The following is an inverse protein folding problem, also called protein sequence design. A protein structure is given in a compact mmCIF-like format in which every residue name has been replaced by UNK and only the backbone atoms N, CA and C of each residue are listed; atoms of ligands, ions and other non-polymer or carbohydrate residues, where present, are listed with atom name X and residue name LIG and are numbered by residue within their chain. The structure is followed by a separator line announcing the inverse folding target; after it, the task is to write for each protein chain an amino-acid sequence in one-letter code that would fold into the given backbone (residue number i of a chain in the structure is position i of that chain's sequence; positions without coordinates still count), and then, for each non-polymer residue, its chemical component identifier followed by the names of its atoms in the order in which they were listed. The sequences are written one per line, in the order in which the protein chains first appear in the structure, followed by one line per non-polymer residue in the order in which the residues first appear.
data_IF_671808295826
#
_entry.id   IF_671808295826
#
_cell.length_a   1.000
_cell.length_b   1.000
_cell.length_c   1.000
_cell.angle_alpha   90.00
_cell.angle_beta   90.00
_cell.angle_gamma   90.00
#
_symmetry.space_group_name_H-M   'P 1'
#
loop_
_entity.id
_entity.type
_entity.pdbx_description
1 polymer ?
#
# COMPACT_ATOMS: atom_id res chain seq x y z
N UNK A 1 9.09 -16.59 9.31
CA UNK A 1 8.96 -15.46 8.60
C UNK A 1 8.66 -13.74 9.20
N UNK A 2 9.41 -12.95 9.17
CA UNK A 2 9.00 -11.76 10.13
C UNK A 2 8.19 -11.06 8.69
N UNK A 3 6.82 -10.89 8.59
CA UNK A 3 6.20 -10.55 7.54
C UNK A 3 6.22 -9.21 7.00
N UNK A 4 6.43 -9.31 5.20
CA UNK A 4 6.57 -8.66 4.41
C UNK A 4 5.60 -7.25 4.49
N UNK A 5 4.67 -7.53 5.20
CA UNK A 5 3.41 -6.42 5.08
C UNK A 5 3.44 -5.96 6.18
N UNK A 6 4.06 -6.04 7.28
CA UNK A 6 3.98 -5.39 8.48
C UNK A 6 4.51 -3.64 8.47
N UNK A 7 5.22 -3.94 7.04
CA UNK A 7 6.14 -3.58 6.74
C UNK A 7 5.33 -1.79 5.87
N UNK A 8 4.36 -2.08 5.27
CA UNK A 8 3.22 -1.30 4.67
C UNK A 8 2.27 -0.66 5.47
N UNK A 9 1.84 -1.34 7.30
CA UNK A 9 1.96 -0.53 7.83
C UNK A 9 1.99 0.77 8.64
N UNK A 10 3.29 0.91 8.21
CA UNK A 10 3.72 2.23 8.78
C UNK A 10 2.66 3.34 8.40
N UNK A 11 2.46 3.42 7.45
CA UNK A 11 1.16 4.80 6.35
C UNK A 11 0.42 5.30 7.86
N UNK A 12 0.04 4.93 8.55
CA UNK A 12 -0.82 5.59 9.66
C UNK A 12 -0.53 6.25 10.97
N UNK A 13 0.66 6.50 11.43
CA UNK A 13 1.13 7.32 12.32
C UNK A 13 1.16 8.94 11.29
N UNK A 14 0.76 9.06 10.77
CA UNK A 14 0.21 10.41 10.15
C UNK A 14 -0.06 11.41 11.44
N UNK A 15 0.75 11.63 12.61
CA UNK A 15 0.38 12.82 13.43
C UNK A 15 0.66 13.97 12.59
N UNK A 16 -0.87 14.52 12.18
CA UNK A 16 -1.42 15.58 11.66
C UNK A 16 -0.98 16.66 12.93
N UNK A 17 0.28 17.37 13.45
CA UNK A 17 -0.16 18.53 14.21
C UNK A 17 0.05 19.29 13.53
N UNK A 18 -1.19 20.07 13.57
CA UNK A 18 -1.34 21.92 13.59
C UNK A 18 -0.49 22.62 13.72
N UNK A 19 0.27 22.89 12.96
CA UNK A 19 1.48 23.65 12.76
C UNK A 19 0.30 25.09 13.14
N UNK A 20 0.48 26.00 14.18
CA UNK A 20 0.38 27.39 14.22
C UNK A 20 0.82 27.53 15.42
N UNK A 21 1.32 28.88 15.36
CA UNK A 21 2.00 29.55 16.70
C UNK A 21 3.45 29.11 17.54
N UNK A 22 4.21 29.80 17.29
CA UNK A 22 5.56 30.27 18.40
C UNK A 22 5.38 30.00 19.43
N UNK A 23 6.28 29.42 20.39
CA UNK A 23 7.31 29.60 21.46
C UNK A 23 7.73 28.76 22.15
N UNK A 24 9.19 28.95 22.38
CA UNK A 24 10.19 28.21 23.77
C UNK A 24 10.54 26.37 23.71
N UNK A 25 11.77 26.23 23.53
CA UNK A 25 12.39 25.06 23.72
C UNK A 25 11.95 24.80 25.35
N UNK A 26 11.74 23.53 25.14
CA UNK A 26 11.48 22.88 26.55
C UNK A 26 11.81 21.80 26.10
N UNK A 27 13.09 20.98 27.04
CA UNK A 27 13.30 19.36 26.95
C UNK A 27 12.31 18.54 27.38
N UNK A 28 11.66 18.03 26.14
CA UNK A 28 11.22 16.37 26.72
C UNK A 28 11.96 14.72 26.10
N UNK A 29 12.69 14.41 27.84
CA UNK A 29 13.05 13.20 27.61
C UNK A 29 12.83 12.03 26.84
N UNK A 30 13.05 11.55 25.95
CA UNK A 30 12.92 10.51 25.19
C UNK A 30 12.06 9.28 25.76
N UNK A 31 11.08 9.23 25.75
CA UNK A 31 9.83 8.04 26.08
C UNK A 31 10.06 6.99 25.28
N UNK A 32 10.87 6.16 25.81
CA UNK A 32 10.67 4.60 25.04
C UNK A 32 9.64 4.13 25.40
N UNK A 33 8.58 4.92 23.99
CA UNK A 33 7.50 3.69 23.95
C UNK A 33 7.88 2.91 22.80
N UNK A 34 8.40 1.45 23.11
CA UNK A 34 8.55 0.67 22.42
C UNK A 34 7.08 0.03 22.46
N UNK A 35 6.05 0.25 21.50
CA UNK A 35 4.98 -0.13 21.09
C UNK A 35 5.65 -1.55 20.40
N UNK A 36 5.90 -2.74 21.39
CA UNK A 36 5.70 -3.96 20.72
C UNK A 36 4.50 -4.26 19.56
N UNK A 37 5.20 -3.88 18.55
CA UNK A 37 3.83 -4.35 17.51
C UNK A 37 3.05 -5.78 17.77
N UNK A 38 2.45 -5.70 18.63
CA UNK A 38 1.85 -7.46 18.70
C UNK A 38 1.97 -7.68 17.19
N UNK A 39 2.28 -9.11 17.42
CA UNK A 39 2.38 -9.70 15.74
C UNK A 39 0.90 -9.57 15.27
N UNK A 40 0.72 -8.98 14.53
CA UNK A 40 -0.37 -8.20 14.02
C UNK A 40 -0.80 -9.98 12.52
N UNK A 41 -1.54 -10.32 13.22
CA UNK A 41 -2.23 -11.60 12.37
C UNK A 41 -3.14 -11.08 11.58
N UNK A 42 -3.26 -9.68 11.11
CA UNK A 42 -3.77 -9.71 10.52
C UNK A 42 -3.37 -9.36 8.40
N UNK A 43 -1.57 -8.99 8.84
CA UNK A 43 -0.92 -8.97 7.83
C UNK A 43 -0.68 -10.57 7.11
N UNK A 44 -0.51 -11.76 8.30
CA UNK A 44 -0.15 -13.19 8.15
C UNK A 44 -1.77 -13.23 7.12
N UNK A 45 -2.52 -12.99 7.92
CA UNK A 45 -3.95 -13.43 6.66
C UNK A 45 -4.23 -13.02 5.83
N UNK A 46 -3.87 -11.62 5.81
CA UNK A 46 -3.81 -11.33 4.55
C UNK A 46 -2.91 -12.21 3.61
N UNK A 47 -1.87 -11.97 3.66
CA UNK A 47 -0.68 -12.75 2.73
C UNK A 47 -1.74 -14.24 2.48
N UNK A 48 -1.68 -14.97 3.57
CA UNK A 48 -2.35 -16.00 2.83
C UNK A 48 -3.82 -16.27 2.04
N UNK A 49 -4.68 -15.06 2.46
CA UNK A 49 -5.86 -14.71 1.67
C UNK A 49 -5.60 -14.48 -0.34
N UNK A 50 -4.56 -14.09 -0.33
CA UNK A 50 -3.55 -13.93 -2.14
C UNK A 50 -3.19 -15.49 -2.66
N UNK A 51 -3.64 -15.65 -3.91
CA UNK A 51 -3.03 -16.33 -4.98
C UNK A 51 -1.49 -16.69 -4.78
N UNK A 52 -0.65 -17.43 -4.63
CA UNK A 52 0.65 -17.87 -5.50
C UNK A 52 1.22 -16.61 -6.21
N UNK A 53 0.48 -16.34 -7.30
CA UNK A 53 1.02 -15.33 -8.01
C UNK A 53 1.46 -14.18 -7.40
N UNK A 54 0.42 -13.54 -6.40
CA UNK A 54 -0.06 -12.02 -5.85
C UNK A 54 1.51 -12.56 -4.39
N UNK A 55 1.32 -13.35 -4.16
CA UNK A 55 2.35 -14.34 -2.77
C UNK A 55 3.69 -14.28 -3.30
N UNK A 56 3.75 -14.62 -4.68
CA UNK A 56 5.24 -14.60 -5.41
C UNK A 56 6.05 -13.30 -5.90
N UNK A 57 5.05 -12.51 -6.44
CA UNK A 57 5.33 -11.02 -7.10
C UNK A 57 5.74 -10.16 -5.77
N UNK A 58 5.06 -10.44 -4.82
CA UNK A 58 5.44 -9.45 -3.48
C UNK A 58 6.77 -9.67 -2.70
N UNK A 59 6.60 -11.71 -2.75
CA UNK A 59 7.72 -11.73 -2.22
C UNK A 59 9.49 -11.72 -3.21
N UNK A 60 9.15 -10.98 -4.26
CA UNK A 60 9.88 -10.95 -5.32
C UNK A 60 11.33 -10.34 -4.82
N UNK A 61 12.58 -11.51 -5.11
CA UNK A 61 13.99 -10.65 -4.71
C UNK A 61 14.03 -10.30 -3.12
N UNK A 62 13.31 -11.03 -2.33
CA UNK A 62 13.43 -10.73 -0.56
C UNK A 62 14.58 -11.09 -0.39
N UNK A 63 14.98 -12.36 -0.97
CA UNK A 63 16.73 -12.87 -0.71
C UNK A 63 17.84 -12.69 -1.26
N UNK A 64 17.43 -11.74 -2.32
CA UNK A 64 18.25 -11.34 -3.10
C UNK A 64 18.37 -9.78 -3.26
N UNK A 65 18.53 -8.80 -2.15
CA UNK A 65 18.19 -7.51 -2.19
C UNK A 65 16.99 -6.49 -1.95
N UNK A 66 16.39 -7.18 -2.71
CA UNK A 66 14.98 -6.84 -2.92
C UNK A 66 14.70 -6.60 -4.50
N UNK A 67 13.99 -5.93 -5.12
CA UNK A 67 13.65 -5.31 -6.07
C UNK A 67 14.46 -4.08 -6.39
N UNK A 68 15.36 -3.90 -7.12
CA UNK A 68 15.62 -3.25 -8.08
C UNK A 68 15.46 -1.90 -8.85
N UNK A 69 14.17 -1.35 -8.81
CA UNK A 69 13.39 -0.50 -9.51
C UNK A 69 14.23 0.56 -11.01
N UNK A 70 15.60 0.58 -10.00
CA UNK A 70 16.27 1.90 -11.17
C UNK A 70 16.94 0.80 -12.27
N UNK A 71 17.08 -0.15 -12.22
CA UNK A 71 17.66 -0.98 -13.19
C UNK A 71 16.74 -1.34 -14.35
N UNK A 72 15.59 -1.21 -14.53
CA UNK A 72 14.31 -1.79 -15.15
C UNK A 72 14.10 -3.33 -15.27
N UNK A 73 13.67 -3.16 -16.40
CA UNK A 73 13.44 -4.78 -16.69
C UNK A 73 14.94 -5.63 -17.13
N UNK A 74 14.76 -6.95 -17.05
CA UNK A 74 16.00 -7.91 -17.85
C UNK A 74 15.45 -7.31 -19.35
N UNK A 75 16.22 -7.92 -20.45
CA UNK A 75 16.01 -7.77 -21.96
C UNK A 75 14.62 -8.80 -21.90
N UNK A 76 14.44 -9.43 -21.54
CA UNK A 76 13.27 -10.23 -21.37
C UNK A 76 11.85 -9.75 -21.04
N UNK A 77 12.25 -8.87 -20.07
CA UNK A 77 11.13 -7.97 -19.67
C UNK A 77 10.88 -8.38 -17.43
N UNK A 78 11.65 -9.54 -17.21
CA UNK A 78 12.06 -9.71 -15.82
C UNK A 78 12.20 -8.70 -15.13
N UNK A 79 11.77 -8.78 -13.69
CA UNK A 79 12.10 -8.67 -12.44
C UNK A 79 13.88 -8.60 -12.53
N UNK A 80 14.56 -7.05 -11.66
CA UNK A 80 16.11 -7.59 -11.30
C UNK A 80 16.23 -7.10 -9.97
N UNK A 81 16.66 -8.46 -9.73
CA UNK A 81 17.18 -8.01 -7.88
C UNK A 81 18.29 -7.22 -7.75
N UNK A 82 18.34 -6.94 -6.27
CA UNK A 82 19.50 -6.00 -5.71
C UNK A 82 20.73 -6.31 -6.26
N UNK A 83 21.14 -8.03 -6.23
CA UNK A 83 22.36 -8.74 -6.17
C UNK A 83 22.62 -8.36 -7.37
N UNK A 84 21.73 -8.01 -8.78
CA UNK A 84 21.91 -8.47 -10.26
C UNK A 84 21.46 -9.69 -10.96
N UNK A 85 20.71 -10.49 -9.87
CA UNK A 85 20.34 -11.21 -10.51
C UNK A 85 18.68 -11.28 -10.75
N UNK A 86 18.39 -12.14 -11.71
CA UNK A 86 17.14 -11.71 -12.41
C UNK A 86 16.14 -12.99 -12.23
N UNK A 87 14.98 -12.47 -11.87
CA UNK A 87 13.84 -13.30 -11.04
C UNK A 87 12.60 -13.60 -12.20
N UNK A 88 13.34 -14.95 -13.23
CA UNK A 88 12.19 -15.71 -14.12
C UNK A 88 11.18 -15.68 -13.60
N UNK A 89 9.98 -15.18 -14.50
CA UNK A 89 8.44 -15.67 -13.90
C UNK A 89 7.83 -14.26 -13.79
N UNK A 90 8.42 -13.19 -13.16
CA UNK A 90 7.63 -11.83 -12.34
C UNK A 90 8.38 -11.18 -13.64
N UNK A 91 7.14 -10.55 -14.68
CA UNK A 91 7.67 -9.22 -14.77
C UNK A 91 7.88 -8.15 -14.34
N UNK A 92 8.44 -6.82 -14.31
CA UNK A 92 8.83 -6.14 -14.08
C UNK A 92 7.57 -4.77 -13.88
N UNK A 93 6.21 -5.11 -14.82
CA UNK A 93 5.28 -4.56 -14.91
C UNK A 93 4.25 -4.88 -14.05
N UNK A 94 3.95 -6.14 -13.86
CA UNK A 94 3.51 -7.09 -12.88
C UNK A 94 3.80 -6.78 -11.34
N UNK A 95 5.09 -6.81 -11.75
CA UNK A 95 5.49 -6.29 -9.99
C UNK A 95 5.47 -5.08 -9.77
N UNK A 96 5.24 -3.81 -10.56
CA UNK A 96 4.76 -2.77 -10.09
C UNK A 96 3.51 -2.69 -9.76
N UNK A 97 2.82 -3.04 -11.16
CA UNK A 97 0.92 -3.25 -10.81
C UNK A 97 0.33 -3.90 -9.45
N UNK A 98 1.07 -5.03 -8.98
CA UNK A 98 0.24 -6.14 -7.91
C UNK A 98 1.43 -4.86 -6.52
N UNK A 99 2.58 -4.71 -6.38
CA UNK A 99 3.15 -4.35 -5.46
C UNK A 99 2.10 -2.56 -4.74
N UNK A 100 1.77 -2.01 -6.32
CA UNK A 100 1.69 -0.73 -6.78
C UNK A 100 0.52 -0.71 -5.86
N UNK A 101 -0.54 -1.91 -6.57
CA UNK A 101 -2.29 -1.76 -6.33
C UNK A 101 -2.60 -2.05 -4.58
N UNK A 102 -1.49 -3.26 -4.42
CA UNK A 102 -1.63 -3.55 -2.71
C UNK A 102 -1.05 -2.09 -1.57
N UNK A 103 -0.25 -1.52 -2.11
CA UNK A 103 -0.10 -0.23 -1.14
C UNK A 103 -0.84 0.86 -1.46
N UNK A 104 -1.58 1.02 -3.05
CA UNK A 104 -2.72 1.88 -2.86
C UNK A 104 -3.79 1.69 -2.00
N UNK A 105 -4.16 0.41 -2.42
CA UNK A 105 -5.29 -0.22 -1.52
C UNK A 105 -4.94 0.06 0.16
N UNK A 106 -4.29 -0.61 0.54
CA UNK A 106 -3.68 -0.44 2.00
C UNK A 106 -3.96 0.93 2.39
N UNK A 107 -3.61 2.42 1.38
CA UNK A 107 -3.79 3.77 2.17
C UNK A 107 -4.96 4.25 1.94
N UNK A 108 -5.66 3.93 0.50
CA UNK A 108 -7.15 4.13 0.71
C UNK A 108 -8.05 3.41 1.87
N UNK A 109 -7.36 2.40 2.31
CA UNK A 109 -8.45 1.62 3.33
C UNK A 109 -8.35 2.01 4.81
N UNK A 110 -6.80 2.62 4.93
CA UNK A 110 -6.59 3.26 6.28
C UNK A 110 -7.01 4.52 6.33
N UNK A 111 -7.36 5.21 5.32
CA UNK A 111 -7.95 6.67 4.81
C UNK A 111 -9.83 6.81 5.47
N UNK A 112 -10.64 5.33 4.76
CA UNK A 112 -11.88 5.30 5.02
C UNK A 112 -11.74 4.81 6.56
N UNK A 113 -10.92 4.56 7.25
CA UNK A 113 -11.35 4.19 8.75
C UNK A 113 -10.99 5.59 9.59
N UNK A 114 -10.08 6.43 8.88
CA UNK A 114 -9.56 7.70 9.56
C UNK A 114 -11.01 8.31 9.15
N UNK A 115 -11.37 8.86 8.25
CA UNK A 115 -12.75 9.75 8.07
C UNK A 115 -13.67 8.99 8.74
N UNK A 116 -13.80 8.16 9.43
CA UNK A 116 -14.75 7.26 9.54
C UNK A 116 -14.63 7.64 11.66
N UNK A 117 -13.52 7.69 11.77
CA UNK A 117 -12.94 8.12 13.52
C UNK A 117 -12.66 9.64 13.51
N UNK A 118 -12.64 10.68 12.52
CA UNK A 118 -13.12 11.68 12.23
C UNK A 118 -13.33 12.63 11.39
N UNK A 119 -14.65 13.03 11.85
CA UNK A 119 -15.44 13.59 11.51
C UNK A 119 -15.49 14.89 10.78
N UNK A 120 -14.02 15.38 11.02
CA UNK A 120 -13.26 16.95 10.37
C UNK A 120 -13.00 16.06 9.25
N UNK A 121 -12.41 15.20 8.75
CA UNK A 121 -11.92 14.67 7.74
C UNK A 121 -12.64 14.24 6.82
N UNK A 122 -13.19 14.37 5.53
CA UNK A 122 -14.26 13.92 4.63
C UNK A 122 -13.34 13.85 3.32
N UNK A 123 -13.87 13.08 2.63
CA UNK A 123 -13.62 12.60 1.13
C UNK A 123 -13.79 14.04 0.27
N UNK A 124 -14.31 14.93 0.17
CA UNK A 124 -14.33 16.08 -0.48
C UNK A 124 -13.17 16.67 0.16
N UNK A 125 -12.76 17.26 1.31
CA UNK A 125 -11.22 17.53 1.79
C UNK A 125 -10.13 17.07 1.21
N UNK A 126 -10.31 15.73 1.16
CA UNK A 126 -8.93 14.96 0.71
C UNK A 126 -8.79 15.31 -0.94
N UNK A 127 -10.29 15.09 -1.82
CA UNK A 127 -10.20 15.26 -3.03
C UNK A 127 -9.89 17.00 -3.51
N UNK A 128 -10.28 17.81 -2.59
CA UNK A 128 -9.70 19.50 -2.86
C UNK A 128 -8.05 19.49 -2.09
N UNK A 129 -7.53 18.49 -1.41
CA UNK A 129 -6.33 18.68 -0.90
C UNK A 129 -5.14 18.35 -2.08
N UNK A 130 -5.48 16.86 -2.24
CA UNK A 130 -4.64 16.26 -3.46
C UNK A 130 -4.78 16.74 -4.68
N UNK A 131 -5.68 17.55 -4.95
CA UNK A 131 -5.46 18.41 -6.45
C UNK A 131 -4.89 19.44 -6.40
N UNK A 132 -3.92 20.31 -5.37
CA UNK A 132 -3.90 21.44 -5.04
C UNK A 132 -1.58 20.49 -5.21
N UNK A 133 -0.93 21.22 -6.08
CA UNK A 133 0.28 20.80 -6.01
C UNK A 133 1.07 20.80 -4.56
N UNK A 134 1.12 21.69 -3.61
CA UNK A 134 1.32 21.30 -2.41
C UNK A 134 0.76 19.77 -1.77
N UNK A 135 -0.21 19.75 -2.10
CA UNK A 135 -1.05 18.29 -1.81
C UNK A 135 -0.53 17.15 -2.27
N UNK A 136 -0.16 17.20 -3.50
CA UNK A 136 0.78 16.48 -4.53
C UNK A 136 2.46 16.00 -3.97
N UNK A 137 2.64 16.79 -3.77
CA UNK A 137 3.68 17.14 -3.06
C UNK A 137 3.94 16.37 -2.13
N UNK A 138 2.90 16.97 -0.88
CA UNK A 138 3.04 15.93 0.36
C UNK A 138 2.60 14.57 -0.10
N UNK A 139 1.74 14.21 -0.48
CA UNK A 139 1.40 12.61 -0.92
C UNK A 139 3.01 12.22 -1.38
N UNK A 140 3.31 12.89 -2.29
CA UNK A 140 4.77 12.17 -2.80
C UNK A 140 5.83 11.29 -1.81
N UNK A 141 6.18 12.97 -1.08
CA UNK A 141 7.01 12.49 0.28
C UNK A 141 6.30 11.88 1.17
N UNK A 142 5.28 11.47 1.77
CA UNK A 142 4.78 10.88 2.74
C UNK A 142 4.78 9.10 2.39
N UNK A 143 4.74 9.15 0.93
CA UNK A 143 4.41 7.63 0.41
C UNK A 143 6.40 7.46 0.41
N UNK A 144 7.05 8.26 -0.39
CA UNK A 144 8.39 7.76 -0.31
C UNK A 144 8.86 7.70 1.08
N UNK A 145 8.70 8.26 1.91
CA UNK A 145 8.97 8.04 3.00
C UNK A 145 8.78 6.66 4.31
N UNK A 146 7.21 6.66 3.54
CA UNK A 146 7.14 5.15 3.80
C UNK A 146 7.55 4.24 3.42
N UNK A 147 7.92 4.21 1.99
CA UNK A 147 8.37 3.05 1.28
C UNK A 147 10.25 3.29 1.84
N UNK A 148 10.55 4.03 1.99
CA UNK A 148 12.18 3.95 2.82
C UNK A 148 12.03 3.39 4.38
N UNK A 149 11.04 3.64 4.67
CA UNK A 149 10.73 3.30 6.21
C UNK A 149 10.69 1.43 6.30
N UNK A 150 9.73 1.33 5.56
CA UNK A 150 8.98 -0.28 4.56
C UNK A 150 10.29 -1.18 5.32
N UNK A 151 11.69 -0.78 3.99
CA UNK A 151 12.46 -1.78 3.73
C UNK A 151 12.20 -2.84 2.84
N UNK A 152 11.19 -2.38 2.29
CA UNK A 152 10.73 -3.00 0.82
C UNK A 152 11.85 -2.53 -0.28
N UNK A 153 12.92 -1.49 0.20
CA UNK A 153 13.93 -1.66 -0.81
C UNK A 153 15.54 -1.35 -0.18
N UNK A 154 16.20 -1.07 -1.11
CA UNK A 154 17.74 -1.05 -0.61
C UNK A 154 17.83 0.22 -0.14
N UNK A 155 18.84 0.19 1.06
CA UNK A 155 19.21 1.82 1.60
C UNK A 155 19.83 2.73 0.40
N UNK A 156 20.48 2.20 -0.31
CA UNK A 156 21.59 2.38 -0.98
C UNK A 156 21.10 2.66 -2.58
N UNK A 157 19.98 2.37 -2.70
CA UNK A 157 19.06 2.94 -3.97
C UNK A 157 18.15 3.66 -4.01
N UNK A 158 18.37 4.40 -3.63
CA UNK A 158 16.84 6.08 -3.39
C UNK A 158 16.50 5.81 -5.07
N UNK A 159 16.86 6.06 -5.92
CA UNK A 159 16.03 6.24 -7.06
C UNK A 159 14.91 4.74 -7.36
N UNK A 160 15.12 4.01 -7.13
CA UNK A 160 14.13 2.64 -6.75
C UNK A 160 12.89 3.14 -6.42
N UNK A 161 13.10 3.58 -4.44
CA UNK A 161 12.35 4.31 -3.64
C UNK A 161 11.22 5.51 -4.46
N UNK A 162 12.26 6.05 -5.22
CA UNK A 162 11.61 7.13 -6.09
C UNK A 162 10.56 6.84 -7.27
N UNK A 163 10.92 5.42 -7.64
CA UNK A 163 10.15 5.08 -9.03
C UNK A 163 9.06 4.23 -8.23
N UNK A 164 8.84 3.29 -7.21
CA UNK A 164 7.89 3.08 -6.75
C UNK A 164 6.85 4.13 -5.97
N UNK A 165 7.57 5.20 -5.31
CA UNK A 165 6.90 5.85 -4.80
C UNK A 165 5.91 6.53 -5.82
N UNK A 166 6.42 7.09 -6.63
CA UNK A 166 6.01 8.06 -8.10
C UNK A 166 4.57 7.33 -8.51
N UNK A 167 5.05 6.31 -8.94
CA UNK A 167 3.57 5.04 -8.94
C UNK A 167 2.86 4.89 -8.05
N UNK A 168 2.75 4.68 -6.18
CA UNK A 168 2.11 4.77 -5.73
C UNK A 168 1.46 5.94 -5.40
N UNK A 169 2.03 7.42 -5.11
CA UNK A 169 1.41 8.45 -4.85
C UNK A 169 0.45 9.01 -6.51
N UNK A 170 0.64 8.64 -7.71
CA UNK A 170 -0.12 9.06 -8.68
C UNK A 170 -0.89 8.12 -8.60
N UNK A 171 -1.23 6.86 -8.07
CA UNK A 171 -2.50 6.26 -8.01
C UNK A 171 -3.49 6.50 -7.17
N UNK A 172 -2.59 6.92 -5.64
CA UNK A 172 -3.50 7.69 -4.31
C UNK A 172 -4.02 9.06 -5.36
N UNK A 173 -3.01 9.50 -5.77
CA UNK A 173 -3.95 11.26 -6.12
C UNK A 173 -5.07 10.80 -7.54
N UNK A 174 -4.94 9.90 -8.29
CA UNK A 174 -6.00 9.48 -9.10
C UNK A 174 -7.48 9.07 -8.11
N UNK A 175 -7.41 8.11 -7.43
CA UNK A 175 -8.39 7.49 -6.54
C UNK A 175 -8.94 8.79 -5.60
N UNK A 176 -8.20 9.57 -4.86
CA UNK A 176 -8.63 10.70 -3.65
C UNK A 176 -8.96 12.07 -4.54
N UNK A 177 -8.67 12.04 -5.30
CA UNK A 177 -9.18 13.21 -6.31
C UNK A 177 -10.47 13.05 -6.92
N UNK A 178 -11.06 11.84 -6.94
CA UNK A 178 -12.88 11.69 -7.31
C UNK A 178 -13.24 11.68 -5.22
N UNK A 179 -13.93 12.55 -4.74
CA UNK A 179 -14.71 11.73 -3.29
C UNK A 179 -15.42 10.80 -3.19
N UNK A 180 -16.18 10.33 -4.26
CA UNK A 180 -16.57 9.17 -4.37
C UNK A 180 -15.95 7.78 -4.51
N UNK A 181 -14.69 7.86 -4.67
CA UNK A 181 -14.11 6.60 -4.97
C UNK A 181 -13.63 5.98 -3.16
N UNK A 182 -13.48 6.86 -2.32
CA UNK A 182 -13.50 6.20 -1.13
C UNK A 182 -14.43 5.72 -0.33
N UNK A 183 -15.58 6.08 -0.62
CA UNK A 183 -17.21 5.83 -0.26
C UNK A 183 -17.27 4.30 -1.43
N UNK A 184 -17.24 4.13 -2.07
CA UNK A 184 -17.26 2.99 -3.42
C UNK A 184 -15.90 2.03 -3.49
N UNK A 185 -14.87 1.89 -2.01
CA UNK A 185 -13.64 1.66 -2.47
C UNK A 185 -13.62 -0.06 -2.49
N UNK A 186 -14.90 -0.40 -1.74
CA UNK A 186 -15.06 -1.67 -1.57
C UNK A 186 -15.87 -2.15 -2.89
N UNK A 187 -16.07 -1.58 -4.11
CA UNK A 187 -17.30 -2.27 -5.18
C UNK A 187 -18.40 -1.70 -4.44
N UNK A 188 -19.36 -2.60 -5.44
CA UNK A 188 -20.60 -2.91 -5.10
C UNK A 188 -21.04 -3.66 -4.16
N UNK A 189 -22.10 -3.53 -3.14
CA UNK A 189 -22.36 -4.56 -2.14
C UNK A 189 -22.56 -5.77 -1.96
N UNK A 190 -22.97 -5.52 -3.32
CA UNK A 190 -24.04 -6.95 -3.62
C UNK A 190 -23.34 -7.91 -3.96
N UNK A 191 -21.81 -7.51 -4.55
CA UNK A 191 -20.38 -8.44 -5.31
C UNK A 191 -19.47 -8.72 -3.83
N UNK A 192 -19.73 -7.82 -2.95
CA UNK A 192 -18.76 -8.02 -1.69
C UNK A 192 -18.44 -9.57 -1.18
N UNK A 193 -19.57 -10.26 -0.69
CA UNK A 193 -19.20 -12.11 -0.33
C UNK A 193 -18.56 -12.65 -1.09
N UNK A 194 -18.90 -12.22 -2.59
CA UNK A 194 -18.33 -13.40 -3.99
C UNK A 194 -17.23 -12.99 -4.04
N UNK A 195 -16.53 -11.57 -3.89
CA UNK A 195 -15.10 -11.21 -3.83
C UNK A 195 -14.34 -11.80 -2.72
N UNK A 196 -15.08 -12.11 -1.47
CA UNK A 196 -14.10 -12.28 -0.19
C UNK A 196 -13.97 -14.08 -0.53
N UNK A 197 -14.96 -14.51 -1.16
CA UNK A 197 -15.00 -16.41 -1.42
C UNK A 197 -14.14 -16.37 -2.28
N UNK A 198 -13.70 -16.03 -3.37
CA UNK A 198 -13.40 -16.27 -4.13
C UNK A 198 -11.99 -15.55 -4.43
N UNK A 199 -11.77 -14.58 -4.34
CA UNK A 199 -10.57 -13.79 -4.46
C UNK A 199 -9.66 -13.37 -3.08
N UNK A 200 -10.03 -13.48 -2.02
CA UNK A 200 -9.61 -13.24 -0.19
C UNK A 200 -10.17 -14.33 0.66
N UNK A 201 -10.16 -15.72 -0.21
CA UNK A 201 -10.08 -16.95 0.52
C UNK A 201 -8.84 -17.96 0.09
N UNK A 202 -8.03 -18.36 0.38
CA UNK A 202 -6.87 -18.92 0.42
C UNK A 202 -7.50 -20.74 -0.55
N UNK A 203 -6.41 -20.31 -1.74
CA UNK A 203 -5.18 -19.65 -1.89
C UNK A 203 -5.60 -18.71 -2.98
N UNK A 204 -7.14 -18.00 -2.86
CA UNK A 204 -7.58 -16.79 -3.88
C UNK A 204 -7.21 -16.91 -5.38
N UNK A 205 -7.85 -16.06 -5.84
CA UNK A 205 -7.60 -16.26 -7.87
C UNK A 205 -6.56 -15.21 -7.76
N UNK A 206 -5.91 -15.28 -9.27
CA UNK A 206 -5.24 -13.96 -9.59
C UNK A 206 -6.13 -13.07 -9.75
N UNK A 207 -5.09 -11.91 -10.03
CA UNK A 207 -6.13 -10.51 -10.18
C UNK A 207 -7.03 -10.31 -11.83
N UNK A 208 -6.51 -11.37 -12.70
CA UNK A 208 -7.28 -11.41 -14.21
C UNK A 208 -8.36 -12.35 -14.25
N UNK A 209 -8.14 -13.61 -13.59
CA UNK A 209 -9.32 -14.28 -13.04
C UNK A 209 -10.26 -13.60 -12.36
N UNK A 210 -10.16 -12.47 -11.33
CA UNK A 210 -10.69 -12.10 -10.39
C UNK A 210 -11.77 -10.73 -11.36
N UNK A 211 -10.96 -10.07 -12.00
CA UNK A 211 -11.20 -9.04 -12.84
C UNK A 211 -12.45 -9.77 -14.09
N UNK A 212 -11.80 -10.56 -14.08
CA UNK A 212 -12.84 -11.55 -15.33
C UNK A 212 -14.46 -12.30 -14.51
N UNK A 213 -14.23 -12.22 -13.44
CA UNK A 213 -15.47 -12.64 -12.67
C UNK A 213 -16.00 -11.83 -11.80
N UNK A 214 -15.26 -10.22 -11.86
CA UNK A 214 -15.94 -9.30 -11.63
C UNK A 214 -15.85 -7.99 -12.36
N UNK A 215 -15.77 -7.43 -13.54
CA UNK A 215 -15.68 -6.86 -14.50
C UNK A 215 -16.72 -5.26 -14.16
N UNK A 216 -16.70 -5.21 -12.65
CA UNK A 216 -16.76 -3.72 -12.53
C UNK A 216 -16.00 -3.41 -11.54
N UNK A 217 -14.84 -4.22 -10.95
CA UNK A 217 -13.77 -3.94 -9.72
C UNK A 217 -12.78 -3.75 -10.52
N UNK A 218 -12.03 -2.73 -9.88
CA UNK A 218 -10.32 -3.15 -10.56
C UNK A 218 -9.69 -3.03 -9.41
N UNK A 219 -8.41 -3.36 -10.05
CA UNK A 219 -7.40 -4.45 -9.18
C UNK A 219 -7.72 -3.81 -7.45
N UNK A 220 -7.09 -3.13 -7.57
CA UNK A 220 -7.37 -1.89 -6.36
C UNK A 220 -8.84 -1.82 -5.46
N UNK A 221 -9.63 -1.90 -5.84
CA UNK A 221 -10.96 -2.21 -4.78
C UNK A 221 -11.23 -4.04 -4.75
N UNK A 222 -10.12 -4.82 -5.30
CA UNK A 222 -10.11 -6.29 -5.20
C UNK A 222 -9.50 -6.63 -3.68
N UNK A 223 -7.64 -5.71 -3.98
CA UNK A 223 -7.34 -6.00 -2.91
C UNK A 223 -7.80 -5.23 -1.45
N UNK A 224 -8.51 -3.80 -1.85
CA UNK A 224 -9.20 -3.27 -0.69
C UNK A 224 -10.39 -4.30 0.39
N UNK A 225 -11.17 -4.66 -0.28
CA UNK A 225 -11.80 -6.33 -0.34
C UNK A 225 -11.22 -6.76 0.69
N UNK A 226 -9.93 -7.45 0.70
CA UNK A 226 -9.11 -8.36 1.65
C UNK A 226 -8.22 -7.68 2.62
N UNK A 227 -8.05 -6.47 2.19
CA UNK A 227 -7.55 -5.62 3.41
C UNK A 227 -8.39 -5.61 4.19
N UNK A 228 -9.71 -5.31 4.04
CA UNK A 228 -10.96 -4.73 4.81
C UNK A 228 -11.27 -6.58 5.95
N UNK A 229 -11.08 -7.18 4.75
CA UNK A 229 -11.36 -8.70 5.68
C UNK A 229 -10.11 -9.27 6.64
N UNK A 230 -9.03 -8.90 6.13
CA UNK A 230 -8.04 -9.48 6.76
C UNK A 230 -8.13 -8.74 8.60
N UNK A 231 -8.49 -7.83 8.53
CA UNK A 231 -8.62 -6.72 9.42
C UNK A 231 -7.50 -5.95 9.65
N UNK A 232 -6.92 -5.95 8.13
CA UNK A 232 -5.86 -4.74 8.97
C UNK A 232 -6.02 -3.33 8.38
N UNK A 233 -7.10 -2.65 7.79
CA UNK A 233 -7.47 -1.73 7.75
C UNK A 233 -7.63 -0.89 8.92
N UNK A 234 -7.96 -1.62 10.24
CA UNK A 234 -8.06 -1.47 11.83
C UNK A 234 -6.67 -1.20 12.32
N UNK A 235 -5.69 -1.73 11.86
CA UNK A 235 -4.35 -2.03 12.28
C UNK A 235 -3.51 -0.50 12.01
N UNK A 236 -3.80 -0.31 10.73
CA UNK A 236 -2.93 0.97 9.84
C UNK A 236 -3.09 2.27 10.69
N UNK A 237 -4.16 2.49 11.61
CA UNK A 237 -4.72 4.34 12.30
C UNK A 237 -3.99 3.95 13.73
#
# INVERSE_FOLDING_TARGET
MRSFLAVLVACGSLSLTPALAATSPSSVTPSTSGTELAQDDSVERLNEMFSDEIQETVAACWEQEKVDLSVGASPEGWVVCGDGSVMEGISYEAYLEIVGDVMIASTLAGMRVAIVEDPRLTPEILASFVTTAEGQQMMQSIVQSAILESGLQLPDRPASAQILSEWVATGLIENLSNPTRLDNLLGPTEQYPEVVDQFCTAPGMSVDEALQAFPQHDSIQLYSVCIEESGLANTLI
#
